data_IF_960338447176
#
_entry.id   IF_960338447176
#
_cell.length_a   1.000
_cell.length_b   1.000
_cell.length_c   1.000
_cell.angle_alpha   90.00
_cell.angle_beta   90.00
_cell.angle_gamma   90.00
#
_symmetry.space_group_name_H-M   'P 1'
#
loop_
_entity.id
_entity.type
_entity.pdbx_description
1 polymer ?
#
# COMPACT_ATOMS: atom_id res chain seq x y z
N UNK A 1 14.29 -6.99 1.62
CA UNK A 1 13.44 -5.89 2.06
C UNK A 1 12.95 -5.24 2.93
N UNK A 2 13.60 -5.20 3.82
CA UNK A 2 13.50 -4.85 5.43
C UNK A 2 12.43 -3.59 5.69
N UNK A 3 12.47 -2.43 4.83
CA UNK A 3 11.86 -0.96 4.57
C UNK A 3 10.20 -1.19 4.53
N UNK A 4 10.30 -2.09 3.79
CA UNK A 4 8.44 -2.12 3.72
C UNK A 4 7.38 -3.24 4.80
N UNK A 5 8.42 -4.17 5.01
CA UNK A 5 7.71 -5.42 6.30
C UNK A 5 7.44 -4.45 7.66
N UNK A 6 7.31 -3.51 7.75
CA UNK A 6 6.76 -2.77 8.97
C UNK A 6 5.34 -2.43 8.58
N UNK A 7 5.43 -1.79 7.34
CA UNK A 7 4.20 -1.37 6.62
C UNK A 7 2.95 -2.54 6.01
N UNK A 8 3.57 -3.62 5.28
CA UNK A 8 2.84 -4.91 5.14
C UNK A 8 2.37 -5.27 6.75
N UNK A 9 2.99 -5.45 7.61
CA UNK A 9 2.42 -5.31 9.17
C UNK A 9 1.40 -4.79 9.13
N UNK A 10 1.50 -3.50 9.30
CA UNK A 10 0.39 -2.39 9.42
C UNK A 10 -0.78 -2.93 8.56
N UNK A 11 -0.48 -3.24 6.98
CA UNK A 11 -1.62 -3.78 6.09
C UNK A 11 -2.74 -4.62 6.58
N UNK A 12 -1.98 -5.49 6.96
CA UNK A 12 -1.80 -7.04 7.19
C UNK A 12 -3.26 -6.71 8.61
N UNK A 13 -2.87 -6.09 9.28
CA UNK A 13 -3.48 -5.74 10.80
C UNK A 13 -4.82 -4.93 10.44
N UNK A 14 -4.20 -3.81 9.44
CA UNK A 14 -5.53 -2.60 9.60
C UNK A 14 -5.07 -1.74 7.80
N UNK A 15 -5.92 -2.01 7.02
CA UNK A 15 -5.49 -1.47 6.30
C UNK A 15 -6.23 0.61 6.10
N UNK A 16 -6.57 0.51 7.00
CA UNK A 16 -6.80 2.05 7.42
C UNK A 16 -6.08 2.27 8.53
N UNK A 17 -4.48 2.01 8.75
CA UNK A 17 -3.68 2.26 9.65
C UNK A 17 -3.35 3.86 9.57
N UNK A 18 -3.28 4.69 10.23
CA UNK A 18 -2.56 5.89 10.07
C UNK A 18 -1.45 6.07 9.09
N UNK A 19 -0.65 5.11 9.17
CA UNK A 19 0.93 5.50 8.90
C UNK A 19 1.09 4.98 7.29
N UNK A 20 -0.07 3.99 7.06
CA UNK A 20 -0.14 3.45 5.63
C UNK A 20 -0.80 4.75 4.42
N UNK A 21 -1.63 5.43 4.96
CA UNK A 21 -2.34 6.63 4.44
C UNK A 21 -3.31 5.98 3.27
N UNK A 22 -3.46 4.85 3.38
CA UNK A 22 -4.32 3.97 2.22
C UNK A 22 -5.20 4.92 1.69
N UNK A 23 -4.97 5.02 0.50
CA UNK A 23 -6.21 5.33 -0.61
C UNK A 23 -6.98 4.38 -1.59
N UNK A 24 -7.94 4.38 -2.11
CA UNK A 24 -8.65 3.98 -3.52
C UNK A 24 -7.71 5.09 -4.22
N UNK A 25 -7.22 4.47 -5.40
CA UNK A 25 -6.18 5.17 -6.03
C UNK A 25 -6.76 5.48 -7.66
N UNK A 26 -7.21 4.45 -8.04
CA UNK A 26 -8.13 4.05 -9.46
C UNK A 26 -9.01 3.14 -9.15
N UNK A 27 -10.46 3.72 -8.74
CA UNK A 27 -11.74 3.03 -8.48
C UNK A 27 -11.93 1.66 -9.22
N UNK A 28 -12.18 2.18 -10.87
CA UNK A 28 -12.34 1.72 -11.97
C UNK A 28 -11.51 0.28 -11.73
N UNK A 29 -10.33 0.57 -11.63
CA UNK A 29 -9.13 -0.41 -11.43
C UNK A 29 -9.53 -1.12 -10.17
N UNK A 30 -10.09 -1.05 -9.29
CA UNK A 30 -9.87 -0.99 -7.70
C UNK A 30 -8.23 -1.69 -7.15
N UNK A 31 -7.73 -0.52 -7.53
CA UNK A 31 -6.03 -0.18 -7.71
C UNK A 31 -6.02 0.70 -5.67
N UNK A 32 -5.21 0.12 -4.88
CA UNK A 32 -5.21 1.08 -4.07
C UNK A 32 -3.69 1.37 -4.00
N UNK A 33 -3.89 2.87 -3.16
CA UNK A 33 -2.10 3.24 -3.20
C UNK A 33 -1.71 3.42 -1.52
N UNK A 34 -0.49 3.22 -0.98
CA UNK A 34 -0.25 3.28 0.59
C UNK A 34 1.39 3.57 0.56
N UNK A 35 1.59 4.41 1.69
CA UNK A 35 3.30 4.76 1.80
C UNK A 35 3.64 3.57 2.72
N UNK A 36 5.00 3.34 1.62
CA UNK A 36 6.10 2.94 2.89
C UNK A 36 6.59 3.78 3.42
N UNK A 37 7.41 4.94 2.94
CA UNK A 37 7.93 5.93 3.39
C UNK A 37 7.44 7.31 2.69
N UNK A 38 7.95 8.46 3.15
CA UNK A 38 7.71 9.64 2.98
C UNK A 38 7.82 9.43 1.24
N UNK A 39 9.08 8.80 0.61
CA UNK A 39 9.71 8.92 -0.89
C UNK A 39 8.88 7.77 -1.59
N UNK A 40 8.06 6.50 -0.74
CA UNK A 40 7.81 5.28 -1.55
C UNK A 40 6.32 5.57 -1.32
N UNK A 41 5.62 4.75 -2.29
CA UNK A 41 4.31 4.20 -2.66
C UNK A 41 4.47 3.05 -2.92
N UNK A 42 3.44 1.96 -2.68
CA UNK A 42 3.70 0.78 -3.01
C UNK A 42 1.38 1.11 -3.74
N UNK A 43 1.10 0.43 -4.80
CA UNK A 43 0.10 -0.29 -5.28
C UNK A 43 -0.35 -1.69 -5.19
N UNK A 44 -1.31 -1.46 -4.63
CA UNK A 44 -2.20 -3.08 -4.21
C UNK A 44 -3.29 -3.28 -4.75
N UNK A 45 -4.05 -4.50 -5.01
CA UNK A 45 -5.57 -4.74 -4.83
C UNK A 45 -5.57 -5.58 -3.74
N UNK A 46 -7.10 -5.82 -3.69
CA UNK A 46 -7.61 -6.44 -2.65
C UNK A 46 -8.71 -7.17 -3.29
N UNK A 47 -8.27 -8.66 -3.29
CA UNK A 47 -9.10 -9.65 -3.70
C UNK A 47 -9.40 -10.90 -2.61
N UNK A 48 -10.75 -11.09 -2.38
CA UNK A 48 -11.01 -11.73 -1.01
C UNK A 48 -10.76 -11.59 0.25
N UNK A 49 -9.38 -12.18 0.85
CA UNK A 49 -9.00 -11.94 1.98
C UNK A 49 -7.33 -11.81 1.69
N UNK A 50 -7.13 -11.86 0.46
CA UNK A 50 -5.65 -11.25 0.14
C UNK A 50 -5.42 -9.75 -0.57
N UNK A 51 -3.79 -9.64 -0.05
CA UNK A 51 -3.70 -8.35 -1.18
C UNK A 51 -2.82 -9.10 -1.88
N UNK A 52 -2.99 -8.39 -2.75
CA UNK A 52 -1.66 -8.28 -4.26
C UNK A 52 -1.21 -6.91 -4.61
N UNK A 53 0.44 -7.07 -4.48
CA UNK A 53 0.86 -5.95 -4.62
C UNK A 53 1.34 -5.85 -6.05
N UNK A 54 1.15 -4.63 -6.81
CA UNK A 54 1.05 -4.38 -8.21
C UNK A 54 2.47 -3.85 -8.31
N UNK A 55 3.33 -2.98 -7.57
CA UNK A 55 4.57 -2.30 -7.28
C UNK A 55 4.47 -1.65 -7.07
N UNK A 56 6.09 -1.05 -6.40
CA UNK A 56 6.39 0.17 -5.22
C UNK A 56 7.43 0.89 -5.93
N UNK A 57 6.76 2.17 -5.88
CA UNK A 57 7.69 3.11 -6.57
C UNK A 57 8.15 4.29 -5.92
N UNK A 58 9.62 4.65 -6.16
CA UNK A 58 9.66 6.36 -5.47
C UNK A 58 8.88 7.37 -6.47
N UNK A 59 8.16 8.07 -4.85
CA UNK A 59 7.37 9.16 -5.24
C UNK A 59 8.43 10.03 -5.52
N UNK A 60 9.14 10.86 -6.42
CA UNK A 60 9.30 12.28 -6.41
C UNK A 60 9.00 12.83 -5.27
N UNK A 61 10.42 13.80 -4.78
CA UNK A 61 9.58 14.61 -3.07
C UNK A 61 9.23 15.94 -4.10
#
# INVERSE_FOLDING_TARGET
MKIADKQFSFLLRNIRHPSLRAKKYDETRSIWQARISDNLRFYFKIRGDEYYVLTIVKHPK
#
